data_IF_231336889995
#
_entry.id   IF_231336889995
#
_cell.length_a   1.000
_cell.length_b   1.000
_cell.length_c   1.000
_cell.angle_alpha   90.00
_cell.angle_beta   90.00
_cell.angle_gamma   90.00
#
_symmetry.space_group_name_H-M   'P 1'
#
loop_
_entity.id
_entity.type
_entity.pdbx_description
1 polymer ?
#
# COMPACT_ATOMS: atom_id res chain seq x y z
N UNK A 1 -15.01 24.73 -7.38
CA UNK A 1 -14.28 23.62 -7.11
C UNK A 1 -14.61 22.11 -6.35
N UNK A 2 -14.40 21.36 -7.47
CA UNK A 2 -14.59 20.20 -6.65
C UNK A 2 -13.24 19.40 -6.17
N UNK A 3 -13.03 19.56 -4.90
CA UNK A 3 -11.98 18.36 -4.81
C UNK A 3 -12.62 17.25 -4.35
N UNK A 4 -11.60 16.06 -5.06
CA UNK A 4 -12.33 14.83 -5.31
C UNK A 4 -10.95 13.70 -5.05
N UNK A 5 -11.33 13.74 -3.74
CA UNK A 5 -10.14 12.20 -3.23
C UNK A 5 -10.63 10.81 -3.89
N UNK A 6 -9.47 10.53 -5.00
CA UNK A 6 -9.25 9.25 -5.64
C UNK A 6 -9.01 8.05 -4.85
N UNK A 7 -8.06 8.22 -3.82
CA UNK A 7 -7.32 7.46 -2.64
C UNK A 7 -8.65 6.99 -2.17
N UNK A 8 -8.68 5.81 -1.54
CA UNK A 8 -9.45 5.56 -0.59
C UNK A 8 -8.61 5.41 1.06
N UNK A 9 -9.58 5.33 2.06
CA UNK A 9 -9.68 5.04 3.22
C UNK A 9 -8.10 4.03 3.60
N UNK A 10 -8.69 2.96 2.51
CA UNK A 10 -7.92 2.02 2.68
C UNK A 10 -6.52 1.83 2.18
N UNK A 11 -5.72 3.29 1.48
CA UNK A 11 -4.47 3.46 1.28
C UNK A 11 -4.14 3.51 2.98
N UNK A 12 -4.67 4.37 3.59
CA UNK A 12 -4.14 4.72 4.92
C UNK A 12 -4.22 2.82 5.71
N UNK A 13 -5.02 2.33 5.66
CA UNK A 13 -5.00 1.66 6.24
C UNK A 13 -3.61 0.37 5.76
N UNK A 14 -3.86 0.14 4.76
CA UNK A 14 -3.01 -0.45 3.74
C UNK A 14 -1.35 -0.39 4.24
N UNK A 15 -0.98 0.84 4.80
CA UNK A 15 0.07 1.51 4.60
C UNK A 15 0.79 1.45 5.85
N UNK A 16 -0.33 2.06 7.10
CA UNK A 16 -0.02 1.82 8.96
C UNK A 16 -0.24 1.02 9.03
N UNK A 17 -2.12 0.96 9.16
CA UNK A 17 -2.51 0.01 10.27
C UNK A 17 -2.44 -1.75 10.00
N UNK A 18 -1.79 -2.03 8.83
CA UNK A 18 -1.87 -3.69 8.41
C UNK A 18 -0.36 -4.11 8.67
N UNK A 19 0.70 -3.47 8.32
CA UNK A 19 2.05 -3.42 8.48
C UNK A 19 2.11 -3.02 10.20
N UNK A 20 1.36 -2.58 11.16
CA UNK A 20 1.60 -2.26 12.56
C UNK A 20 0.91 -3.30 13.38
N UNK A 21 0.10 -4.23 12.64
CA UNK A 21 -0.96 -4.92 13.36
C UNK A 21 0.23 -6.24 13.01
N UNK A 22 0.72 -6.70 11.73
CA UNK A 22 1.57 -7.45 11.39
C UNK A 22 2.93 -7.58 12.38
N UNK A 23 3.62 -6.10 12.61
CA UNK A 23 5.00 -6.24 13.16
C UNK A 23 4.25 -6.55 14.67
N UNK A 24 3.30 -5.35 15.26
CA UNK A 24 3.07 -5.84 16.93
C UNK A 24 2.59 -7.61 17.20
N UNK A 25 1.86 -7.92 16.29
CA UNK A 25 1.01 -9.15 16.75
C UNK A 25 2.00 -10.07 16.56
N UNK A 26 2.80 -10.80 15.08
CA UNK A 26 3.51 -11.85 15.35
C UNK A 26 5.14 -11.62 15.98
N UNK A 27 5.04 -10.17 15.72
CA UNK A 27 6.67 -10.00 16.93
C UNK A 27 6.59 -10.09 17.98
N UNK A 28 5.59 -10.31 19.14
CA UNK A 28 4.79 -10.36 20.39
C UNK A 28 4.74 -11.61 20.39
N UNK A 29 4.41 -12.62 19.29
CA UNK A 29 4.61 -14.36 19.36
C UNK A 29 5.67 -14.47 19.14
N UNK A 30 6.51 -14.17 18.44
CA UNK A 30 8.16 -13.94 18.20
C UNK A 30 8.41 -14.04 19.59
N UNK A 31 8.43 -13.09 20.00
CA UNK A 31 9.30 -12.77 21.33
C UNK A 31 8.75 -13.58 22.42
N UNK A 32 7.61 -13.92 22.77
CA UNK A 32 7.39 -14.81 23.53
C UNK A 32 7.71 -16.16 23.45
N UNK A 33 7.98 -16.88 22.20
CA UNK A 33 8.40 -17.76 22.03
C UNK A 33 9.59 -18.43 22.43
N UNK A 34 10.60 -16.67 22.21
CA UNK A 34 11.75 -16.79 22.80
C UNK A 34 12.12 -16.70 24.36
N UNK A 35 10.93 -16.27 24.98
CA UNK A 35 11.11 -15.95 26.62
C UNK A 35 10.38 -17.19 26.80
N UNK A 36 9.58 -18.37 26.29
CA UNK A 36 9.59 -19.67 26.98
C UNK A 36 7.79 -18.96 27.53
N UNK A 37 7.30 -17.73 27.05
CA UNK A 37 5.62 -17.73 27.17
C UNK A 37 4.80 -18.13 26.61
N UNK A 38 5.31 -18.93 25.34
CA UNK A 38 4.64 -20.10 24.87
C UNK A 38 5.16 -21.28 24.89
N UNK A 39 4.21 -22.01 25.30
CA UNK A 39 3.95 -23.31 25.74
C UNK A 39 3.34 -24.29 25.08
N UNK A 40 3.46 -25.58 24.46
CA UNK A 40 2.30 -26.58 23.95
C UNK A 40 1.71 -27.31 24.94
N UNK A 41 0.45 -28.14 25.18
CA UNK A 41 -0.31 -28.79 25.47
C UNK A 41 -0.34 -29.20 27.11
N UNK A 42 1.27 -29.77 26.60
CA UNK A 42 2.49 -30.52 27.66
C UNK A 42 2.87 -29.54 28.52
N UNK A 43 3.36 -28.69 28.27
CA UNK A 43 4.13 -27.09 28.79
C UNK A 43 5.47 -27.57 28.25
N UNK A 44 5.70 -27.86 27.64
CA UNK A 44 7.17 -28.29 26.61
C UNK A 44 7.04 -26.80 25.30
N UNK A 45 8.48 -26.50 25.84
CA UNK A 45 9.07 -25.24 25.20
C UNK A 45 8.40 -25.73 23.40
N UNK A 46 8.61 -24.68 22.52
CA UNK A 46 8.25 -24.36 21.54
C UNK A 46 9.73 -25.46 21.11
N UNK A 47 9.92 -26.22 19.62
CA UNK A 47 11.22 -26.59 19.26
C UNK A 47 12.11 -25.43 18.33
N UNK A 48 13.31 -25.83 18.81
CA UNK A 48 14.28 -24.45 18.10
C UNK A 48 14.24 -24.19 16.89
N UNK A 49 13.76 -25.29 15.78
CA UNK A 49 13.33 -24.99 14.07
C UNK A 49 11.98 -24.33 14.15
N UNK A 50 11.25 -24.47 15.46
CA UNK A 50 9.66 -23.53 15.08
C UNK A 50 10.33 -22.44 15.67
N UNK A 51 10.96 -21.95 16.44
CA UNK A 51 11.53 -20.70 16.63
C UNK A 51 11.84 -19.91 15.95
N UNK A 52 13.00 -20.47 14.67
CA UNK A 52 13.72 -19.67 14.20
C UNK A 52 12.97 -19.87 12.45
N UNK A 53 12.11 -20.31 12.32
CA UNK A 53 11.23 -20.26 11.49
C UNK A 53 10.15 -20.19 11.26
N UNK A 54 9.89 -19.07 12.73
CA UNK A 54 8.52 -18.63 12.48
C UNK A 54 9.34 -17.02 12.75
N UNK A 55 10.05 -16.56 13.39
CA UNK A 55 11.33 -15.65 13.29
C UNK A 55 11.53 -14.96 11.77
N UNK A 56 11.92 -16.10 11.00
CA UNK A 56 12.29 -15.91 9.80
C UNK A 56 11.03 -15.64 8.99
N UNK A 57 10.05 -15.84 9.09
CA UNK A 57 8.42 -15.95 8.57
C UNK A 57 8.26 -14.19 8.48
N UNK A 58 8.51 -13.80 10.07
CA UNK A 58 7.76 -12.77 10.34
C UNK A 58 8.89 -11.17 10.02
N UNK A 59 10.14 -12.28 9.78
CA UNK A 59 11.24 -10.96 9.11
C UNK A 59 10.55 -10.84 7.45
N UNK A 60 10.52 -11.99 6.89
CA UNK A 60 10.08 -12.22 5.66
C UNK A 60 9.00 -11.37 5.01
N UNK A 61 8.08 -11.42 5.92
CA UNK A 61 6.58 -11.01 5.62
C UNK A 61 6.55 -9.05 6.46
N UNK A 62 7.21 -8.78 7.29
CA UNK A 62 7.66 -7.63 7.47
C UNK A 62 8.02 -6.80 6.46
N UNK A 63 9.60 -7.27 5.70
CA UNK A 63 10.13 -6.84 5.05
C UNK A 63 9.21 -6.93 3.30
N UNK A 64 8.25 -7.82 3.00
CA UNK A 64 7.37 -7.74 2.27
C UNK A 64 6.54 -6.67 2.21
N UNK A 65 5.57 -6.43 3.53
CA UNK A 65 5.02 -5.66 3.61
C UNK A 65 5.33 -4.12 3.34
N UNK A 66 6.46 -3.99 4.30
CA UNK A 66 7.14 -3.00 4.27
C UNK A 66 7.70 -2.22 3.03
N UNK A 67 8.05 -3.27 2.06
CA UNK A 67 8.22 -2.43 0.82
C UNK A 67 7.29 -2.37 -0.14
N UNK A 68 5.86 -3.36 -0.17
CA UNK A 68 4.73 -3.08 -1.07
C UNK A 68 4.13 -1.75 -0.72
N UNK A 69 4.03 -1.32 0.80
CA UNK A 69 2.61 -0.43 1.55
C UNK A 69 3.90 1.19 1.51
N UNK A 70 4.97 0.84 1.43
CA UNK A 70 5.80 2.24 1.86
C UNK A 70 5.42 2.99 0.50
N UNK A 71 5.15 2.26 -0.66
CA UNK A 71 5.27 3.20 -2.26
C UNK A 71 4.04 3.73 -2.58
N UNK A 72 3.05 2.82 -1.24
CA UNK A 72 1.28 4.00 -1.38
C UNK A 72 1.43 5.55 -1.32
N UNK A 73 0.75 6.35 -1.93
CA UNK A 73 0.13 7.38 -1.87
C UNK A 73 -1.02 7.77 -2.10
N UNK A 74 -1.45 9.31 -1.00
CA UNK A 74 -3.05 9.31 -1.62
C UNK A 74 -2.70 10.18 -2.39
N UNK A 75 -3.65 10.42 -2.95
CA UNK A 75 -3.95 11.03 -4.39
C UNK A 75 -5.26 11.84 -4.12
N UNK A 76 -5.23 13.13 -4.55
CA UNK A 76 -6.33 14.09 -4.82
C UNK A 76 -6.64 14.84 -6.39
N UNK A 77 -7.66 14.97 -6.87
CA UNK A 77 -7.80 15.85 -7.75
C UNK A 77 -8.42 17.40 -7.57
N UNK A 78 -8.00 18.53 -7.59
CA UNK A 78 -8.24 19.37 -6.98
C UNK A 78 -7.92 20.75 -8.32
N UNK A 79 -8.78 20.94 -8.89
CA UNK A 79 -8.99 21.94 -10.05
C UNK A 79 -8.18 21.74 -11.06
N UNK A 80 -8.06 20.71 -11.63
CA UNK A 80 -7.40 20.53 -12.74
C UNK A 80 -5.82 20.13 -12.50
N UNK A 81 -5.70 19.40 -11.20
CA UNK A 81 -4.21 19.38 -11.02
C UNK A 81 -4.50 18.05 -9.99
N UNK A 82 -3.13 17.16 -9.96
CA UNK A 82 -3.16 16.06 -8.94
C UNK A 82 -2.14 16.24 -7.97
N UNK A 83 -2.44 16.34 -6.69
CA UNK A 83 -2.43 16.75 -4.88
C UNK A 83 -1.86 15.40 -4.86
N UNK A 84 -1.09 14.84 -4.56
CA UNK A 84 -0.35 13.98 -4.65
C UNK A 84 0.52 13.81 -3.21
N UNK A 85 -0.07 13.03 -2.50
CA UNK A 85 0.82 13.01 -0.71
C UNK A 85 0.92 12.13 0.12
N UNK A 86 2.28 11.87 1.04
CA UNK A 86 2.87 10.56 1.37
C UNK A 86 2.09 10.75 3.12
N UNK A 87 1.46 11.23 3.39
CA UNK A 87 1.06 11.87 4.47
C UNK A 87 2.24 12.58 5.67
N UNK A 88 3.06 12.97 5.03
CA UNK A 88 4.14 13.90 5.52
C UNK A 88 4.74 15.10 4.90
N UNK A 89 4.83 14.62 3.34
CA UNK A 89 4.36 15.97 2.42
C UNK A 89 3.48 15.90 1.14
N UNK A 90 2.78 16.95 0.59
CA UNK A 90 2.06 16.93 -0.39
C UNK A 90 2.57 17.55 -1.48
N UNK A 91 2.77 17.39 -2.44
CA UNK A 91 2.82 17.90 -3.94
C UNK A 91 1.79 18.23 -5.21
N UNK A 92 1.82 18.94 -5.87
CA UNK A 92 0.89 19.19 -7.11
C UNK A 92 1.71 18.83 -7.81
N UNK A 93 0.88 18.32 -8.97
CA UNK A 93 1.37 17.76 -10.13
C UNK A 93 0.16 17.82 -11.44
N UNK A 94 0.74 18.44 -12.15
CA UNK A 94 -0.06 18.72 -12.83
C UNK A 94 -0.26 17.83 -14.39
N UNK A 95 -1.58 17.77 -15.02
CA UNK A 95 -2.52 16.82 -15.57
C UNK A 95 -1.28 16.35 -16.75
N UNK A 96 -0.49 17.45 -17.37
CA UNK A 96 0.08 17.44 -18.41
C UNK A 96 1.66 16.63 -18.19
N UNK A 97 1.86 16.51 -17.03
CA UNK A 97 3.02 15.70 -16.40
C UNK A 97 2.67 14.75 -16.41
N UNK A 98 1.54 13.74 -16.28
CA UNK A 98 1.27 12.50 -16.74
C UNK A 98 1.15 11.82 -17.86
N UNK A 99 1.99 10.93 -18.09
CA UNK A 99 2.55 9.85 -19.21
C UNK A 99 1.52 9.14 -19.53
N UNK A 100 1.39 8.00 -18.54
CA UNK A 100 0.15 7.21 -18.39
C UNK A 100 -0.31 6.58 -17.09
N UNK A 101 -1.09 5.73 -17.35
CA UNK A 101 -1.52 5.48 -15.71
C UNK A 101 -2.70 3.89 -16.20
N UNK A 102 -1.42 3.00 -15.09
CA UNK A 102 -1.66 1.68 -15.43
C UNK A 102 -2.82 1.06 -14.05
N UNK A 103 -3.17 0.31 -14.22
CA UNK A 103 -3.86 -0.79 -13.42
C UNK A 103 -3.36 -2.04 -12.86
N UNK A 104 -2.98 -2.80 -11.69
CA UNK A 104 -2.60 -4.14 -11.26
C UNK A 104 -3.66 -4.88 -10.87
N UNK A 105 -4.01 -5.61 -12.41
CA UNK A 105 -5.36 -6.44 -12.04
C UNK A 105 -4.43 -7.86 -11.30
N UNK A 106 -3.25 -8.26 -10.73
CA UNK A 106 -3.02 -9.66 -10.01
C UNK A 106 -3.24 -9.83 -8.61
N UNK A 107 -3.92 -8.83 -8.03
CA UNK A 107 -4.48 -8.76 -6.70
C UNK A 107 -6.05 -7.90 -6.87
N UNK A 108 -6.69 -8.75 -6.21
CA UNK A 108 -8.53 -8.23 -5.54
C UNK A 108 -8.35 -6.91 -5.24
N UNK A 109 -7.24 -6.35 -5.19
CA UNK A 109 -6.99 -4.63 -4.62
C UNK A 109 -6.03 -4.43 -5.69
N UNK A 110 -6.99 -3.58 -6.78
CA UNK A 110 -6.19 -3.15 -7.90
C UNK A 110 -5.99 -1.61 -8.10
N UNK A 111 -4.13 -1.53 -7.68
CA UNK A 111 -3.49 -0.51 -7.41
C UNK A 111 -3.52 0.00 -8.57
N UNK A 112 -4.05 1.40 -8.57
CA UNK A 112 -3.43 2.35 -9.90
C UNK A 112 -1.87 3.08 -9.87
N UNK A 113 -1.18 3.05 -10.44
CA UNK A 113 -0.17 3.55 -10.94
C UNK A 113 -0.27 4.54 -11.95
N UNK A 114 0.49 5.94 -11.64
CA UNK A 114 0.47 7.20 -12.82
C UNK A 114 1.60 7.16 -12.85
N UNK A 115 1.93 7.11 -14.40
CA UNK A 115 3.29 7.24 -14.80
C UNK A 115 3.66 8.58 -15.06
N UNK A 116 4.51 9.17 -14.56
CA UNK A 116 4.73 11.01 -14.68
C UNK A 116 5.89 10.65 -16.00
N UNK A 117 6.13 11.81 -16.17
CA UNK A 117 6.81 12.06 -17.63
C UNK A 117 8.27 12.55 -17.29
N UNK A 118 8.25 13.23 -15.85
CA UNK A 118 9.81 13.49 -15.19
C UNK A 118 10.04 13.17 -13.56
N UNK A 119 10.72 12.73 -13.17
CA UNK A 119 10.87 12.44 -12.05
C UNK A 119 10.45 13.91 -10.52
N UNK A 120 9.25 13.19 -9.53
CA UNK A 120 9.07 14.16 -8.60
C UNK A 120 9.67 13.98 -7.21
N UNK A 121 9.49 14.46 -5.99
CA UNK A 121 10.11 13.66 -4.82
C UNK A 121 9.52 12.84 -4.46
N UNK A 122 9.06 12.45 -4.98
CA UNK A 122 7.98 11.09 -5.05
C UNK A 122 8.77 9.74 -5.92
N UNK A 123 9.45 10.33 -7.10
CA UNK A 123 9.92 9.31 -7.87
C UNK A 123 8.82 9.86 -9.40
N UNK A 124 9.09 8.61 -10.45
CA UNK A 124 8.12 8.67 -11.58
C UNK A 124 6.96 8.31 -11.44
N UNK A 125 6.47 7.22 -10.66
CA UNK A 125 5.51 6.46 -10.26
C UNK A 125 4.91 6.69 -9.12
N UNK A 126 3.91 6.92 -9.01
CA UNK A 126 2.85 7.48 -8.01
C UNK A 126 1.29 6.17 -7.64
N UNK A 127 1.79 5.44 -7.01
CA UNK A 127 1.06 4.15 -6.60
C UNK A 127 0.19 4.67 -5.47
N UNK A 128 -1.26 4.50 -6.10
CA UNK A 128 -2.39 4.35 -4.89
C UNK A 128 -3.37 3.24 -4.80
N UNK A 129 -3.92 2.95 -3.75
CA UNK A 129 -5.46 2.36 -4.04
C UNK A 129 -6.98 3.37 -4.20
N UNK A 130 -7.17 3.29 -5.43
CA UNK A 130 -8.46 3.46 -5.22
C UNK A 130 -10.23 3.36 -4.68
N UNK A 131 -11.04 3.36 -4.37
CA UNK A 131 -12.02 2.78 -3.52
C UNK A 131 -12.14 1.60 -3.75
N UNK A 132 -12.19 0.36 -2.85
CA UNK A 132 -12.43 -1.04 -3.43
C UNK A 132 -13.91 -1.36 -4.25
N UNK A 133 -13.70 -1.86 -5.26
CA UNK A 133 -15.52 -1.81 -6.21
C UNK A 133 -15.30 -3.57 -5.55
N UNK A 134 -16.22 -4.69 -5.21
CA UNK A 134 -16.03 -5.60 -4.82
C UNK A 134 -16.43 -6.32 -6.41
N UNK A 135 -16.39 -7.19 -6.77
CA UNK A 135 -16.49 -8.50 -7.99
C UNK A 135 -16.51 -7.72 -9.40
N UNK A 136 -15.83 -6.27 -9.70
CA UNK A 136 -16.10 -5.99 -10.70
C UNK A 136 -14.54 -6.43 -11.61
N UNK A 137 -15.03 -6.80 -12.71
CA UNK A 137 -13.61 -7.38 -13.66
C UNK A 137 -13.47 -6.60 -14.92
N UNK A 138 -14.13 -5.49 -14.77
CA UNK A 138 -13.92 -4.05 -15.96
C UNK A 138 -12.98 -3.10 -15.02
N UNK A 139 -12.30 -2.82 -15.96
CA UNK A 139 -11.11 -1.37 -15.38
C UNK A 139 -11.71 -0.32 -14.92
N UNK A 140 -11.02 0.48 -13.28
CA UNK A 140 -11.57 0.80 -12.68
C UNK A 140 -12.08 2.58 -12.95
N UNK A 141 -13.32 2.46 -12.87
CA UNK A 141 -13.11 4.27 -14.04
C UNK A 141 -12.61 5.33 -13.55
N UNK A 142 -11.42 5.62 -12.70
CA UNK A 142 -10.42 6.51 -12.28
C UNK A 142 -9.39 6.44 -13.33
N UNK A 143 -9.11 5.39 -13.78
CA UNK A 143 -8.13 5.26 -14.74
C UNK A 143 -8.76 5.74 -16.16
N UNK A 144 -9.73 5.47 -16.30
CA UNK A 144 -10.50 6.28 -17.66
C UNK A 144 -10.31 7.57 -17.64
N UNK A 145 -10.75 8.05 -16.53
CA UNK A 145 -11.04 9.19 -16.19
C UNK A 145 -9.58 10.16 -15.64
N UNK A 146 -8.80 9.49 -15.36
CA UNK A 146 -7.46 10.19 -15.07
C UNK A 146 -6.75 10.52 -16.47
N UNK A 147 -6.96 9.10 -17.45
CA UNK A 147 -6.38 9.18 -19.15
C UNK A 147 -7.13 10.21 -20.02
N UNK A 148 -8.31 10.27 -19.93
CA UNK A 148 -9.06 11.84 -20.42
C UNK A 148 -8.66 13.06 -19.65
N UNK A 149 -8.04 13.43 -18.53
CA UNK A 149 -7.86 14.96 -17.79
C UNK A 149 -5.77 15.13 -18.62
N UNK A 150 -5.39 13.36 -18.42
CA UNK A 150 -3.88 13.60 -19.03
C UNK A 150 -4.18 14.10 -20.57
N UNK A 151 -5.17 13.58 -21.23
CA UNK A 151 -5.03 13.71 -22.94
C UNK A 151 -6.25 15.60 -23.32
N UNK A 152 -6.39 16.04 -21.92
CA UNK A 152 -7.26 17.43 -22.28
C UNK A 152 -6.11 17.87 -22.31
#
# INVERSE_FOLDING_TARGET
>A
MSDRTLSSAQTFYMKFVLPTMWISMFGLGALAMFLGGLRGPDNTPPPEGMKWGFLAVWIAGTTFLYWGCASLKKVRVVDSALYVSNYLREIRIPFDAVRDVTENRWINIHPVTIHLRFATDFGDRITFMPKMRIFTWRSHPVVAELRELAHA
#
